data_IF_557874718325
#
_entry.id   IF_557874718325
#
_cell.length_a   1.000
_cell.length_b   1.000
_cell.length_c   1.000
_cell.angle_alpha   90.00
_cell.angle_beta   90.00
_cell.angle_gamma   90.00
#
_symmetry.space_group_name_H-M   'P 1'
#
loop_
_entity.id
_entity.type
_entity.pdbx_description
1 polymer ?
#
# COMPACT_ATOMS: atom_id res chain seq x y z
N UNK A 1 14.48 10.49 -34.43
CA UNK A 1 15.43 9.71 -33.77
C UNK A 1 15.58 8.32 -34.06
N UNK A 2 16.24 8.04 -35.30
CA UNK A 2 16.39 6.16 -35.41
C UNK A 2 17.07 5.97 -34.92
N UNK A 3 16.68 4.76 -34.08
CA UNK A 3 17.66 3.81 -33.21
C UNK A 3 17.46 2.39 -33.81
N UNK A 4 18.87 2.00 -33.79
CA UNK A 4 19.21 1.07 -34.11
C UNK A 4 19.32 -0.20 -33.18
N UNK A 5 18.88 -1.42 -33.08
CA UNK A 5 19.51 -2.56 -32.17
C UNK A 5 20.31 -3.29 -32.44
N UNK A 6 21.45 -3.49 -32.18
CA UNK A 6 22.39 -4.05 -33.11
C UNK A 6 22.58 -5.87 -31.93
N UNK A 7 22.13 -6.66 -32.42
CA UNK A 7 22.79 -8.07 -31.08
C UNK A 7 24.41 -8.53 -32.04
N UNK A 8 24.75 -8.70 -30.65
CA UNK A 8 26.69 -9.12 -30.49
C UNK A 8 26.70 -10.55 -29.93
N UNK A 9 27.74 -11.18 -30.34
CA UNK A 9 27.95 -12.35 -29.97
C UNK A 9 28.91 -12.82 -28.48
N UNK A 10 29.63 -11.13 -28.67
CA UNK A 10 30.60 -10.88 -27.18
C UNK A 10 29.99 -9.45 -26.51
N UNK A 11 31.32 -8.80 -26.02
CA UNK A 11 31.00 -8.08 -25.50
C UNK A 11 30.50 -6.55 -25.74
N UNK A 12 29.21 -6.27 -25.41
CA UNK A 12 28.96 -4.93 -26.42
C UNK A 12 29.60 -3.81 -26.12
N UNK A 13 30.11 -3.80 -25.18
CA UNK A 13 31.20 -2.48 -24.88
C UNK A 13 32.52 -2.58 -26.04
N UNK A 14 33.01 -3.30 -25.94
CA UNK A 14 33.94 -3.92 -27.18
C UNK A 14 33.46 -3.42 -28.76
N UNK A 15 32.60 -4.19 -29.02
CA UNK A 15 31.82 -3.43 -30.78
C UNK A 15 31.50 -2.11 -30.36
N UNK A 16 31.36 -1.17 -29.15
CA UNK A 16 30.80 -0.38 -29.66
C UNK A 16 31.58 0.92 -30.78
N UNK A 17 33.36 0.66 -30.70
CA UNK A 17 34.26 1.05 -31.46
C UNK A 17 34.27 1.13 -33.03
N UNK A 18 34.12 -0.61 -33.18
CA UNK A 18 34.28 -0.91 -34.28
C UNK A 18 32.28 -0.53 -35.06
N UNK A 19 31.48 -0.58 -34.50
CA UNK A 19 30.18 -0.39 -35.04
C UNK A 19 30.02 1.23 -35.34
N UNK A 20 30.82 2.02 -34.74
CA UNK A 20 31.25 3.48 -34.81
C UNK A 20 31.93 3.89 -36.44
N UNK A 21 33.03 2.87 -36.20
CA UNK A 21 33.87 3.14 -37.32
C UNK A 21 33.23 2.61 -38.42
N UNK A 22 32.49 1.47 -38.62
CA UNK A 22 31.66 1.24 -40.01
C UNK A 22 30.58 2.25 -40.28
N UNK A 23 29.97 2.76 -39.46
CA UNK A 23 28.96 3.68 -39.49
C UNK A 23 29.47 5.08 -40.57
N UNK A 24 30.83 5.22 -39.74
CA UNK A 24 31.49 6.16 -40.00
C UNK A 24 32.11 6.42 -41.60
N UNK A 25 32.62 5.25 -41.99
CA UNK A 25 32.82 4.83 -43.22
C UNK A 25 31.84 4.55 -44.29
N UNK A 26 30.66 4.39 -44.53
CA UNK A 26 29.39 4.09 -45.04
C UNK A 26 29.31 5.63 -44.98
N UNK A 27 28.91 6.70 -44.22
CA UNK A 27 28.68 7.91 -44.20
C UNK A 27 29.10 8.67 -43.02
N UNK A 28 30.16 9.65 -43.49
CA UNK A 28 30.84 10.22 -42.05
C UNK A 28 29.96 11.97 -41.57
N UNK A 29 28.61 12.37 -42.19
CA UNK A 29 27.45 13.73 -42.19
C UNK A 29 26.67 12.42 -40.93
N UNK A 30 26.85 11.50 -41.09
CA UNK A 30 25.87 10.66 -39.71
C UNK A 30 26.70 10.89 -38.07
N UNK A 31 26.08 11.81 -37.20
CA UNK A 31 26.48 11.79 -35.91
C UNK A 31 26.24 10.38 -35.37
N UNK A 32 26.72 9.73 -34.66
CA UNK A 32 26.66 8.47 -33.90
C UNK A 32 26.70 8.83 -32.70
N UNK A 33 25.89 8.67 -32.09
CA UNK A 33 25.41 9.30 -30.51
C UNK A 33 26.19 8.14 -29.59
N UNK A 34 25.43 8.43 -28.45
CA UNK A 34 26.37 7.53 -27.22
C UNK A 34 25.72 6.18 -27.48
N UNK A 35 26.38 5.09 -27.86
CA UNK A 35 26.71 3.75 -28.16
C UNK A 35 26.18 3.33 -26.38
N UNK A 36 25.37 2.57 -26.32
CA UNK A 36 25.07 2.25 -24.67
C UNK A 36 24.21 0.92 -25.16
N UNK A 37 24.75 0.19 -23.81
CA UNK A 37 24.40 -1.32 -24.06
C UNK A 37 22.51 -1.40 -23.70
N UNK A 38 22.23 -2.40 -24.30
CA UNK A 38 20.62 -2.61 -23.90
C UNK A 38 20.31 -2.38 -22.20
N UNK A 39 21.04 -3.17 -21.59
CA UNK A 39 21.01 -3.33 -20.05
C UNK A 39 21.39 -1.83 -19.69
N UNK A 40 22.50 -0.85 -20.26
CA UNK A 40 22.40 0.72 -19.38
C UNK A 40 21.17 1.16 -19.68
N UNK A 41 21.13 1.11 -20.84
CA UNK A 41 18.94 1.69 -21.68
C UNK A 41 17.93 1.35 -20.79
N UNK A 42 18.20 0.05 -19.87
CA UNK A 42 16.99 -0.35 -19.55
C UNK A 42 17.40 0.01 -18.00
N UNK A 43 18.46 -0.44 -17.52
CA UNK A 43 19.07 0.40 -15.93
C UNK A 43 18.55 1.93 -15.80
N UNK A 44 19.07 2.71 -17.00
CA UNK A 44 18.55 4.41 -17.05
C UNK A 44 17.74 4.81 -17.10
N UNK A 45 16.73 4.11 -17.46
CA UNK A 45 14.83 3.89 -17.65
C UNK A 45 14.55 3.78 -16.39
N UNK A 46 14.66 2.06 -15.50
CA UNK A 46 14.02 1.89 -14.41
C UNK A 46 14.69 2.91 -12.91
N UNK A 47 15.71 3.18 -13.15
CA UNK A 47 15.94 4.30 -12.06
C UNK A 47 15.05 5.30 -11.80
N UNK A 48 14.22 5.86 -12.55
CA UNK A 48 13.30 6.91 -12.26
C UNK A 48 11.72 6.13 -11.83
N UNK A 49 11.95 5.33 -12.53
CA UNK A 49 10.37 3.93 -11.71
C UNK A 49 10.69 3.57 -10.57
N UNK A 50 12.16 3.19 -10.36
CA UNK A 50 12.33 2.70 -8.78
C UNK A 50 12.02 3.35 -8.06
N UNK A 51 12.87 5.06 -7.81
CA UNK A 51 12.84 5.92 -7.19
C UNK A 51 11.37 6.43 -6.48
N UNK A 52 10.20 6.59 -7.75
CA UNK A 52 8.80 6.68 -7.91
C UNK A 52 8.18 5.68 -7.08
N UNK A 53 8.56 4.18 -6.98
CA UNK A 53 8.40 3.17 -6.54
C UNK A 53 8.33 3.09 -4.54
N UNK A 54 9.70 3.48 -4.72
CA UNK A 54 10.65 3.96 -3.08
C UNK A 54 9.61 4.84 -2.97
N UNK A 55 9.53 6.18 -3.02
CA UNK A 55 8.60 7.33 -2.81
C UNK A 55 7.31 6.91 -2.52
N UNK A 56 6.67 6.05 -3.02
CA UNK A 56 5.44 5.81 -2.87
C UNK A 56 5.31 4.37 -1.82
N UNK A 57 6.01 3.78 -2.13
CA UNK A 57 6.26 2.59 -0.80
C UNK A 57 6.21 3.24 0.59
N UNK A 58 7.39 4.38 0.78
CA UNK A 58 7.39 4.91 1.72
C UNK A 58 6.06 5.80 2.35
N UNK A 59 5.36 7.11 1.65
CA UNK A 59 4.13 6.87 1.84
C UNK A 59 3.27 6.50 2.36
N UNK A 60 3.12 5.19 1.44
CA UNK A 60 2.20 4.08 1.82
C UNK A 60 2.38 3.47 3.57
N UNK A 61 3.39 3.32 3.91
CA UNK A 61 4.00 3.12 5.07
C UNK A 61 3.33 4.21 6.18
N UNK A 62 3.90 5.47 5.63
CA UNK A 62 3.39 6.79 6.38
C UNK A 62 1.68 6.57 6.82
N UNK A 63 1.36 6.28 5.50
CA UNK A 63 -0.35 6.34 5.69
C UNK A 63 -0.63 5.45 6.56
N UNK A 64 -0.12 3.88 6.09
CA UNK A 64 -0.73 2.62 7.24
C UNK A 64 -0.19 3.39 8.48
N UNK A 65 0.79 3.69 9.07
CA UNK A 65 0.77 4.29 10.53
C UNK A 65 0.13 5.07 10.68
N UNK A 66 -0.65 6.33 10.19
CA UNK A 66 -1.16 7.16 10.34
C UNK A 66 -2.62 6.98 10.28
N UNK A 67 -3.44 5.86 9.59
CA UNK A 67 -4.37 4.94 9.65
C UNK A 67 -4.52 4.21 10.98
N UNK A 68 -3.52 3.42 11.19
CA UNK A 68 -3.38 2.58 12.47
C UNK A 68 -3.38 3.44 13.90
N UNK A 69 -3.26 4.55 13.78
CA UNK A 69 -3.35 5.62 14.95
C UNK A 69 -4.47 6.30 15.01
N UNK A 70 -5.17 6.39 13.87
CA UNK A 70 -6.54 7.62 13.99
C UNK A 70 -7.76 6.14 14.31
N UNK A 71 -7.34 5.08 13.75
CA UNK A 71 -8.26 3.90 13.82
C UNK A 71 -8.14 3.54 15.30
N UNK A 72 -7.06 3.34 16.31
CA UNK A 72 -6.58 2.74 17.39
C UNK A 72 -7.62 4.48 18.09
N UNK A 73 -7.27 5.79 17.88
CA UNK A 73 -8.07 6.59 18.71
C UNK A 73 -9.68 6.40 18.42
N UNK A 74 -9.74 6.51 17.30
CA UNK A 74 -11.27 5.91 17.00
C UNK A 74 -12.52 5.09 18.05
N UNK A 75 -11.59 4.17 18.16
CA UNK A 75 -11.77 2.86 18.97
C UNK A 75 -12.18 3.24 19.98
N UNK A 76 -10.89 3.62 20.58
CA UNK A 76 -10.85 3.70 22.04
C UNK A 76 -11.51 4.85 22.51
N UNK A 77 -12.00 6.00 22.01
CA UNK A 77 -13.19 7.13 21.93
C UNK A 77 -14.59 6.40 21.59
N UNK A 78 -14.53 5.06 20.98
CA UNK A 78 -15.82 4.66 21.14
C UNK A 78 -16.04 3.52 21.98
N UNK A 79 -15.41 3.13 22.90
CA UNK A 79 -15.09 2.74 24.01
C UNK A 79 -15.48 3.66 24.96
N UNK A 80 -14.85 4.47 25.27
CA UNK A 80 -15.36 5.00 26.64
C UNK A 80 -16.51 5.85 26.52
N UNK A 81 -16.72 6.20 25.41
CA UNK A 81 -18.29 7.03 24.85
C UNK A 81 -19.45 6.03 25.37
N UNK A 82 -19.32 5.01 25.61
CA UNK A 82 -20.32 3.51 26.00
C UNK A 82 -19.82 2.96 27.22
N UNK A 83 -18.39 3.13 28.14
CA UNK A 83 -17.89 2.64 29.02
C UNK A 83 -19.55 2.51 30.12
N UNK A 84 -19.97 3.76 30.36
CA UNK A 84 -21.55 3.65 31.03
C UNK A 84 -22.29 3.23 30.70
N UNK A 85 -22.81 2.72 29.33
CA UNK A 85 -23.87 1.63 29.37
C UNK A 85 -23.52 0.53 29.37
N UNK A 86 -22.17 -0.25 29.10
CA UNK A 86 -21.25 -1.75 29.77
C UNK A 86 -21.55 -1.83 30.96
N UNK A 87 -21.36 -0.55 31.97
CA UNK A 87 -21.05 -0.96 33.35
C UNK A 87 -22.54 -1.02 33.86
N UNK A 88 -23.45 -0.13 33.21
CA UNK A 88 -25.06 -0.61 33.70
C UNK A 88 -25.05 -2.36 33.36
N UNK A 89 -24.98 -2.58 32.07
CA UNK A 89 -25.63 -3.91 31.65
C UNK A 89 -24.28 -5.12 32.47
N UNK A 90 -23.24 -4.64 32.49
CA UNK A 90 -22.56 -5.99 33.75
C UNK A 90 -23.11 -5.50 34.89
N UNK A 91 -23.54 -4.89 35.22
CA UNK A 91 -24.13 -4.31 37.23
C UNK A 91 -25.48 -5.35 37.14
N UNK A 92 -26.38 -5.05 35.70
CA UNK A 92 -27.58 -6.11 35.73
C UNK A 92 -27.52 -7.60 34.99
N UNK A 93 -25.73 -7.97 35.44
CA UNK A 93 -25.20 -9.50 35.62
C UNK A 93 -25.41 -10.14 33.73
N UNK A 94 -25.40 -8.96 33.02
CA UNK A 94 -24.58 -9.31 31.34
C UNK A 94 -23.46 -9.77 31.19
N UNK A 95 -23.99 -11.52 30.88
CA UNK A 95 -22.29 -11.73 30.61
C UNK A 95 -21.61 -11.02 29.32
N UNK A 96 -20.12 -10.91 30.44
CA UNK A 96 -18.92 -10.02 29.46
C UNK A 96 -18.61 -10.58 27.68
N UNK A 97 -18.92 -11.75 27.91
CA UNK A 97 -18.93 -12.37 26.19
C UNK A 97 -19.84 -11.72 25.52
N UNK A 98 -20.83 -11.56 25.50
CA UNK A 98 -22.07 -10.56 25.27
C UNK A 98 -21.96 -9.33 24.47
N UNK A 99 -20.80 -8.59 25.59
CA UNK A 99 -20.48 -7.01 25.49
C UNK A 99 -19.55 -7.30 24.68
N UNK A 100 -18.63 -8.23 25.00
CA UNK A 100 -17.66 -8.04 23.13
C UNK A 100 -18.00 -8.61 22.29
N UNK A 101 -18.65 -9.33 22.05
CA UNK A 101 -20.04 -9.54 20.57
C UNK A 101 -20.29 -8.23 20.56
N UNK A 102 -21.11 -7.61 20.78
CA UNK A 102 -21.93 -6.27 20.33
C UNK A 102 -20.45 -5.07 20.00
N UNK A 103 -19.99 -5.32 20.96
CA UNK A 103 -18.26 -4.11 20.59
C UNK A 103 -17.42 -4.37 19.47
N UNK A 104 -17.47 -6.26 19.05
CA UNK A 104 -16.80 -6.73 17.82
C UNK A 104 -17.47 -6.41 16.67
N UNK A 105 -18.72 -6.99 16.84
CA UNK A 105 -19.60 -6.79 15.42
C UNK A 105 -19.60 -5.18 15.07
N UNK A 106 -19.96 -3.93 16.03
CA UNK A 106 -20.05 -2.76 15.54
C UNK A 106 -18.68 -2.59 14.98
N UNK A 107 -17.94 -2.30 15.51
CA UNK A 107 -16.50 -2.37 15.29
C UNK A 107 -15.84 -3.10 13.70
N UNK A 108 -16.35 -4.17 13.84
CA UNK A 108 -16.20 -5.43 12.14
C UNK A 108 -17.24 -4.61 11.02
N UNK A 109 -18.19 -3.85 11.60
CA UNK A 109 -19.27 -3.10 10.63
C UNK A 109 -18.23 -1.99 9.82
N UNK A 110 -17.39 -1.49 11.23
CA UNK A 110 -17.20 0.00 10.96
C UNK A 110 -15.93 -0.48 9.97
N UNK A 111 -14.67 -1.47 10.30
CA UNK A 111 -13.60 -2.15 9.17
C UNK A 111 -14.51 -2.18 7.91
N UNK A 112 -15.50 -3.30 7.70
CA UNK A 112 -15.81 -3.42 6.25
C UNK A 112 -16.28 -2.55 5.48
N UNK A 113 -16.94 -1.37 6.39
CA UNK A 113 -17.30 -0.12 5.76
C UNK A 113 -16.08 0.39 5.04
N UNK A 114 -14.87 0.66 6.07
CA UNK A 114 -13.46 1.64 5.74
C UNK A 114 -12.78 0.61 4.33
N UNK A 115 -13.16 -1.17 4.45
CA UNK A 115 -12.54 -1.63 3.09
C UNK A 115 -12.79 -1.46 1.89
N UNK A 116 -14.27 -1.43 1.93
CA UNK A 116 -15.62 -0.94 0.73
C UNK A 116 -15.19 0.05 -0.21
N UNK A 117 -15.36 1.37 1.32
CA UNK A 117 -14.96 2.55 0.61
C UNK A 117 -13.53 2.30 -0.13
N UNK A 118 -12.66 1.63 0.84
CA UNK A 118 -10.89 1.84 0.13
C UNK A 118 -11.01 1.14 -1.44
N UNK A 119 -11.56 0.06 -1.48
CA UNK A 119 -11.60 -0.67 -2.33
C UNK A 119 -12.67 -0.05 -3.61
N UNK A 120 -13.33 0.72 -3.95
CA UNK A 120 -14.05 1.80 -4.77
C UNK A 120 -13.67 2.54 -5.06
N UNK A 121 -12.72 3.29 -4.13
CA UNK A 121 -11.70 4.44 -4.26
C UNK A 121 -10.52 3.89 -5.28
N UNK A 122 -10.17 3.27 -4.85
CA UNK A 122 -8.63 2.43 -5.25
C UNK A 122 -8.92 1.98 -6.94
N UNK A 123 -9.68 1.48 -7.63
CA UNK A 123 -10.76 0.75 -8.58
C UNK A 123 -11.08 2.18 -9.54
N UNK A 124 -11.65 3.31 -8.57
CA UNK A 124 -12.02 4.59 -9.29
C UNK A 124 -10.80 4.99 -9.94
N UNK A 125 -9.61 5.37 -8.94
CA UNK A 125 -8.31 6.16 -9.46
C UNK A 125 -7.65 5.14 -10.21
N UNK A 126 -7.24 3.73 -10.00
CA UNK A 126 -6.79 3.17 -11.51
C UNK A 126 -7.62 3.29 -12.70
N UNK A 127 -8.70 2.92 -12.50
CA UNK A 127 -9.31 3.28 -14.04
C UNK A 127 -9.03 4.73 -14.79
N UNK A 128 -8.86 6.05 -13.57
CA UNK A 128 -8.19 7.23 -14.05
C UNK A 128 -6.75 7.19 -14.49
N UNK A 129 -6.06 6.15 -13.64
CA UNK A 129 -4.53 6.44 -14.30
C UNK A 129 -4.28 5.51 -15.72
N UNK A 130 -5.32 4.61 -15.59
CA UNK A 130 -5.09 3.93 -17.12
C UNK A 130 -5.28 4.79 -18.12
N UNK A 131 -6.03 6.09 -18.25
CA UNK A 131 -6.07 6.63 -19.65
C UNK A 131 -5.55 7.36 -19.96
N UNK A 132 -4.68 8.14 -18.67
CA UNK A 132 -3.39 8.93 -18.50
C UNK A 132 -1.98 8.16 -19.04
N UNK A 133 -1.98 6.61 -18.88
CA UNK A 133 -0.33 6.25 -18.71
C UNK A 133 -0.86 5.00 -19.96
N UNK A 134 -0.22 4.69 -21.14
CA UNK A 134 0.20 3.67 -21.53
C UNK A 134 0.79 2.27 -20.94
N UNK A 135 0.27 1.27 -20.62
CA UNK A 135 1.12 -0.12 -20.23
C UNK A 135 0.79 -0.10 -19.07
N UNK A 136 0.07 0.10 -18.12
CA UNK A 136 -0.73 -0.38 -16.66
C UNK A 136 -1.77 -1.50 -17.09
N UNK A 137 -0.94 -2.86 -16.84
CA UNK A 137 -2.70 -3.78 -17.45
C UNK A 137 -3.11 -3.73 -16.30
N UNK A 138 -4.25 -3.71 -16.97
CA UNK A 138 -6.36 -3.83 -16.26
C UNK A 138 -5.99 -4.84 -15.48
N UNK A 139 -4.90 -5.42 -14.76
CA UNK A 139 -4.58 -6.77 -13.92
C UNK A 139 -4.09 -7.31 -13.13
N UNK A 140 -3.56 -6.36 -12.30
CA UNK A 140 -2.40 -6.24 -10.81
C UNK A 140 -3.70 -6.11 -9.48
N UNK A 141 -4.53 -7.09 -9.72
CA UNK A 141 -5.29 -7.94 -8.75
C UNK A 141 -5.17 -8.73 -7.47
N UNK A 142 -3.91 -8.97 -7.85
CA UNK A 142 -2.41 -9.17 -7.04
C UNK A 142 -2.16 -8.61 -6.13
N UNK A 143 -1.79 -7.19 -6.60
CA UNK A 143 -1.48 -6.43 -5.61
C UNK A 143 -2.72 -5.38 -4.93
N UNK A 144 -3.54 -5.28 -5.47
CA UNK A 144 -4.60 -4.83 -4.87
C UNK A 144 -5.27 -5.95 -3.63
N UNK A 145 -5.20 -7.24 -3.94
CA UNK A 145 -5.93 -8.18 -3.05
C UNK A 145 -4.70 -8.23 -1.43
N UNK A 146 -3.46 -8.30 -2.26
CA UNK A 146 -2.62 -7.91 -1.35
C UNK A 146 -2.24 -6.99 -0.66
N UNK A 147 -2.40 -5.61 -1.36
CA UNK A 147 -2.61 -4.78 -0.31
C UNK A 147 -4.19 -3.88 0.83
N UNK A 148 -4.80 -5.09 0.07
CA UNK A 148 -6.21 -4.93 0.95
C UNK A 148 -5.90 -5.83 2.40
N UNK A 149 -4.99 -6.97 1.83
CA UNK A 149 -4.87 -7.97 3.23
C UNK A 149 -3.97 -7.46 4.41
N UNK A 150 -3.17 -6.74 3.29
CA UNK A 150 -2.25 -6.07 4.36
C UNK A 150 -2.69 -5.23 5.36
N UNK A 151 -3.93 -4.12 4.65
CA UNK A 151 -4.77 -3.44 5.62
C UNK A 151 -5.97 -4.34 6.70
N UNK A 152 -5.95 -5.18 6.13
CA UNK A 152 -7.19 -5.83 7.01
C UNK A 152 -5.96 -6.36 8.23
N UNK A 153 -4.65 -6.75 7.97
CA UNK A 153 -4.19 -7.33 9.01
C UNK A 153 -3.94 -6.34 10.15
N UNK A 154 -3.41 -5.04 9.21
CA UNK A 154 -3.04 -3.96 10.31
C UNK A 154 -3.95 -3.24 10.95
N UNK A 155 -5.49 -3.24 10.15
CA UNK A 155 -6.67 -2.81 11.42
C UNK A 155 -6.79 -4.11 12.01
N UNK A 156 -7.04 -5.26 12.35
CA UNK A 156 -7.15 -6.09 13.07
C UNK A 156 -6.07 -6.32 13.78
N UNK A 157 -5.04 -6.50 13.96
CA UNK A 157 -3.50 -6.08 15.18
C UNK A 157 -4.04 -4.58 15.84
N UNK A 158 -4.09 -3.46 15.13
CA UNK A 158 -4.48 -1.96 15.57
C UNK A 158 -5.76 -2.79 16.39
N UNK A 159 -7.15 -3.33 16.40
CA UNK A 159 -8.06 -3.80 16.88
C UNK A 159 -8.06 -4.79 17.71
N UNK A 160 -7.07 -5.58 17.92
CA UNK A 160 -6.90 -6.22 18.56
C UNK A 160 -6.20 -6.19 20.26
N UNK A 161 -5.20 -4.17 20.46
CA UNK A 161 -5.04 -4.05 21.23
C UNK A 161 -6.29 -3.73 22.38
N UNK A 162 -7.34 -2.73 22.04
CA UNK A 162 -8.34 -2.30 22.83
C UNK A 162 -8.89 -3.50 22.99
N UNK A 163 -9.26 -4.62 21.91
CA UNK A 163 -10.28 -5.39 22.15
C UNK A 163 -9.94 -6.32 23.54
N UNK A 164 -8.39 -6.25 23.73
CA UNK A 164 -7.75 -7.02 24.68
C UNK A 164 -7.91 -6.40 25.88
N UNK A 165 -8.05 -4.81 25.93
CA UNK A 165 -7.90 -4.02 26.84
C UNK A 165 -9.54 -4.18 27.39
N UNK A 166 -10.69 -3.99 26.43
CA UNK A 166 -11.36 -4.32 26.79
C UNK A 166 -12.54 -5.42 27.79
N UNK A 167 -11.57 -6.55 27.22
CA UNK A 167 -12.05 -7.81 27.67
C UNK A 167 -11.44 -8.23 29.00
N UNK A 168 -10.33 -7.25 29.31
CA UNK A 168 -9.37 -7.21 30.65
C UNK A 168 -9.53 -5.84 31.52
N UNK A 169 -10.35 -5.24 31.24
CA UNK A 169 -11.46 -3.87 31.98
C UNK A 169 -12.27 -4.56 32.99
N UNK A 170 -11.54 -4.50 34.25
CA UNK A 170 -12.26 -5.15 35.54
C UNK A 170 -12.98 -3.75 35.86
N UNK A 171 -14.23 -4.40 36.25
CA UNK A 171 -15.73 -3.61 35.98
C UNK A 171 -15.70 -2.17 37.67
N UNK A 172 -14.80 -3.27 38.19
CA UNK A 172 -14.28 -2.66 39.50
C UNK A 172 -13.53 -0.81 39.35
N UNK A 173 -13.02 -0.60 38.22
CA UNK A 173 -12.23 0.49 38.10
C UNK A 173 -13.46 1.25 37.80
N UNK A 174 -13.97 0.75 36.64
CA UNK A 174 -14.89 1.69 35.83
C UNK A 174 -15.71 2.44 36.94
N UNK A 175 -15.91 1.75 37.81
CA UNK A 175 -16.78 2.53 39.00
C UNK A 175 -16.24 3.33 40.28
N UNK A 176 -14.88 2.80 40.01
CA UNK A 176 -13.99 3.62 41.01
C UNK A 176 -13.37 5.74 40.35
N UNK A 177 -13.44 5.31 39.03
CA UNK A 177 -13.12 6.74 38.27
C UNK A 177 -14.16 7.99 38.65
N UNK A 178 -14.77 8.14 40.05
CA UNK A 178 -14.71 9.65 40.56
C UNK A 178 -13.85 10.46 41.04
#
# INVERSE_FOLDING_TARGET
>A
MTEALLRTAGDPASMAGSVRAAIQDLDATVAVGAVATLQQKIDSGLVHERMMALLSACFGLLALVLTSVGVYGVIVYAVERRTREIGIRLALGAARRQVAAMLLRELGLLVLASLMLGIAATLAATRTIQTLLYGIAASDFVTVAAAALALALVAALAAWIPARRAAHLDPMDALRTE
#
